data_IF_115669636102
#
_entry.id   IF_115669636102
#
_cell.length_a   1.000
_cell.length_b   1.000
_cell.length_c   1.000
_cell.angle_alpha   90.00
_cell.angle_beta   90.00
_cell.angle_gamma   90.00
#
_symmetry.space_group_name_H-M   'P 1'
#
loop_
_entity.id
_entity.type
_entity.pdbx_description
1 polymer ?
#
# COMPACT_ATOMS: atom_id res chain seq x y z
N UNK A 1 -8.52 42.33 -9.15
CA UNK A 1 -7.80 41.14 -9.82
C UNK A 1 -8.66 40.65 -9.79
N UNK A 2 -9.40 39.73 -10.66
CA UNK A 2 -10.77 39.10 -10.72
C UNK A 2 -10.02 37.67 -10.71
N UNK A 3 -10.77 36.81 -9.70
CA UNK A 3 -11.23 35.39 -9.37
C UNK A 3 -11.71 34.80 -10.80
N UNK A 4 -12.05 35.14 -11.68
CA UNK A 4 -12.89 35.10 -12.94
C UNK A 4 -11.65 34.25 -13.63
N UNK A 5 -10.57 34.42 -13.85
CA UNK A 5 -9.80 33.77 -15.49
C UNK A 5 -9.11 32.08 -14.47
N UNK A 6 -9.57 31.72 -13.80
CA UNK A 6 -8.68 30.71 -13.73
C UNK A 6 -9.23 29.37 -13.99
N UNK A 7 -10.79 29.74 -14.32
CA UNK A 7 -11.92 28.49 -14.91
C UNK A 7 -11.89 28.03 -15.73
N UNK A 8 -11.18 29.49 -16.71
CA UNK A 8 -11.06 29.17 -18.30
C UNK A 8 -9.99 28.30 -18.16
N UNK A 9 -8.84 27.90 -17.90
CA UNK A 9 -7.70 26.93 -18.73
C UNK A 9 -7.76 25.47 -18.71
N UNK A 10 -8.89 24.72 -18.49
CA UNK A 10 -9.25 23.33 -18.96
C UNK A 10 -10.07 23.05 -20.42
N UNK A 11 -11.07 24.22 -20.70
CA UNK A 11 -12.04 24.00 -21.88
C UNK A 11 -10.46 24.12 -23.12
N UNK A 12 -9.24 24.39 -23.17
CA UNK A 12 -9.27 24.41 -24.28
C UNK A 12 -7.93 23.10 -24.30
N UNK A 13 -8.02 22.03 -23.95
CA UNK A 13 -7.33 20.93 -24.39
C UNK A 13 -7.91 20.10 -25.14
N UNK A 14 -9.68 20.25 -25.12
CA UNK A 14 -10.71 19.45 -25.90
C UNK A 14 -10.21 18.97 -27.31
N UNK A 15 -10.10 20.22 -27.68
CA UNK A 15 -9.62 20.61 -29.50
C UNK A 15 -8.77 19.43 -30.12
N UNK A 16 -7.57 19.32 -29.72
CA UNK A 16 -6.60 18.70 -31.00
C UNK A 16 -6.96 17.27 -31.19
N UNK A 17 -8.21 16.50 -30.92
CA UNK A 17 -7.80 15.13 -30.95
C UNK A 17 -8.18 14.70 -32.18
N UNK A 18 -8.37 15.25 -33.45
CA UNK A 18 -8.75 15.46 -34.81
C UNK A 18 -8.00 15.51 -35.89
N UNK A 19 -6.44 16.05 -35.28
CA UNK A 19 -5.18 16.24 -36.63
C UNK A 19 -3.91 15.65 -36.09
N UNK A 20 -3.95 14.28 -36.06
CA UNK A 20 -3.21 13.36 -36.53
C UNK A 20 -2.93 13.67 -38.23
N UNK A 21 -1.62 14.02 -38.40
CA UNK A 21 -1.39 14.34 -40.02
C UNK A 21 -2.12 14.77 -41.28
N UNK A 22 -3.00 15.68 -40.52
CA UNK A 22 -3.54 16.40 -41.41
C UNK A 22 -3.42 17.71 -42.28
N UNK A 23 -1.88 18.58 -41.77
CA UNK A 23 -1.54 19.71 -42.02
C UNK A 23 -1.89 19.67 -43.81
N UNK A 24 -1.45 18.82 -44.30
CA UNK A 24 -1.06 18.57 -45.62
C UNK A 24 -2.37 18.95 -46.84
N UNK A 25 -3.38 18.87 -45.91
CA UNK A 25 -4.75 18.26 -46.75
C UNK A 25 -5.53 19.71 -46.81
N UNK A 26 -5.62 19.35 -48.59
CA UNK A 26 -6.54 20.27 -48.87
C UNK A 26 -7.97 20.80 -48.56
N UNK A 27 -8.25 21.67 -49.00
CA UNK A 27 -9.94 21.89 -48.25
C UNK A 27 -10.86 20.79 -49.10
N UNK A 28 -10.49 20.27 -50.42
CA UNK A 28 -11.28 19.23 -51.18
C UNK A 28 -10.66 17.82 -50.35
N UNK A 29 -9.74 17.32 -49.80
CA UNK A 29 -9.58 16.48 -48.64
C UNK A 29 -10.37 16.41 -47.60
N UNK A 30 -10.18 17.51 -46.73
CA UNK A 30 -10.89 17.95 -45.58
C UNK A 30 -12.45 17.86 -45.80
N UNK A 31 -12.91 18.06 -47.25
CA UNK A 31 -14.74 17.94 -47.24
C UNK A 31 -14.80 16.55 -47.37
N UNK A 32 -13.92 15.67 -48.13
CA UNK A 32 -14.32 14.41 -48.57
C UNK A 32 -14.05 13.20 -47.47
N UNK A 33 -13.37 13.67 -46.23
CA UNK A 33 -13.20 13.60 -45.28
C UNK A 33 -14.26 13.30 -44.00
N UNK A 34 -14.77 14.65 -44.16
CA UNK A 34 -15.79 14.76 -43.03
C UNK A 34 -16.69 14.23 -43.63
N UNK A 35 -17.23 14.00 -45.24
CA UNK A 35 -18.31 13.50 -45.62
C UNK A 35 -18.14 11.79 -45.63
N UNK A 36 -17.25 11.43 -45.41
CA UNK A 36 -16.61 10.01 -45.43
C UNK A 36 -17.11 9.61 -43.73
N UNK A 37 -17.07 10.42 -42.87
CA UNK A 37 -16.86 10.23 -41.50
C UNK A 37 -18.92 9.69 -41.30
N UNK A 38 -18.90 8.30 -39.98
CA UNK A 38 -19.93 8.52 -39.75
C UNK A 38 -20.63 9.35 -38.64
N UNK A 39 -22.15 9.22 -38.82
CA UNK A 39 -23.22 10.45 -37.99
C UNK A 39 -22.70 10.63 -36.78
N UNK A 40 -21.91 9.80 -36.03
CA UNK A 40 -21.72 9.49 -34.28
C UNK A 40 -20.10 10.88 -34.84
N UNK A 41 -19.39 10.38 -35.28
CA UNK A 41 -18.10 11.54 -36.11
C UNK A 41 -18.48 12.30 -36.00
N UNK A 42 -19.65 13.16 -36.72
CA UNK A 42 -20.02 14.04 -37.27
C UNK A 42 -20.73 15.01 -35.86
N UNK A 43 -21.29 14.20 -35.33
CA UNK A 43 -22.06 14.68 -34.24
C UNK A 43 -21.17 14.90 -33.20
N UNK A 44 -19.87 14.32 -33.32
CA UNK A 44 -18.67 14.84 -31.78
C UNK A 44 -17.92 15.53 -32.46
N UNK A 45 -17.86 15.86 -33.99
CA UNK A 45 -16.87 16.89 -34.69
C UNK A 45 -17.61 18.27 -34.43
N UNK A 46 -19.07 18.00 -34.71
CA UNK A 46 -19.90 19.46 -34.50
C UNK A 46 -19.45 19.87 -32.72
N UNK A 47 -19.90 18.99 -31.93
CA UNK A 47 -19.70 19.13 -30.27
C UNK A 47 -18.26 20.07 -30.09
N UNK A 48 -17.43 19.20 -31.19
CA UNK A 48 -16.19 19.96 -30.95
C UNK A 48 -15.78 21.40 -31.19
N UNK A 49 -17.07 21.67 -32.19
CA UNK A 49 -16.64 22.93 -32.96
C UNK A 49 -16.88 24.21 -31.81
N UNK A 50 -18.70 23.61 -31.69
CA UNK A 50 -19.30 24.29 -30.53
C UNK A 50 -18.94 24.64 -29.44
N UNK A 51 -17.82 23.91 -29.15
CA UNK A 51 -16.80 24.00 -27.76
C UNK A 51 -15.64 25.26 -27.79
N UNK A 52 -15.42 24.88 -29.37
CA UNK A 52 -14.26 25.98 -29.99
C UNK A 52 -14.59 27.40 -30.14
N UNK A 53 -15.76 27.71 -30.82
CA UNK A 53 -16.93 28.80 -30.87
C UNK A 53 -17.20 29.83 -29.69
N UNK A 54 -17.57 28.65 -28.95
CA UNK A 54 -17.56 29.52 -27.17
C UNK A 54 -16.49 29.74 -26.74
N UNK A 55 -15.15 29.74 -26.78
CA UNK A 55 -13.79 29.85 -26.46
C UNK A 55 -13.77 31.78 -26.57
N UNK A 56 -13.13 32.80 -25.86
CA UNK A 56 -12.75 33.95 -26.12
C UNK A 56 -11.97 33.60 -27.20
N UNK A 57 -11.94 35.10 -27.88
CA UNK A 57 -10.93 34.99 -29.12
C UNK A 57 -9.96 35.51 -29.06
N UNK A 58 -8.99 35.75 -27.67
CA UNK A 58 -7.75 35.43 -27.60
C UNK A 58 -7.48 34.35 -27.50
N UNK A 59 -8.31 33.23 -26.63
CA UNK A 59 -7.94 31.81 -26.80
C UNK A 59 -8.16 31.01 -27.87
N UNK A 60 -9.53 31.52 -28.61
CA UNK A 60 -9.15 30.82 -30.00
C UNK A 60 -8.05 31.17 -30.72
N UNK A 61 -7.52 32.07 -30.72
CA UNK A 61 -6.42 32.84 -31.51
C UNK A 61 -4.89 32.13 -30.75
N UNK A 62 -5.05 31.98 -29.87
CA UNK A 62 -4.06 31.09 -29.16
C UNK A 62 -3.67 29.95 -29.33
N UNK A 63 -4.38 29.47 -29.76
CA UNK A 63 -4.74 27.36 -30.01
C UNK A 63 -4.42 27.52 -31.43
N UNK A 64 -4.98 28.62 -32.49
CA UNK A 64 -4.77 28.78 -34.12
C UNK A 64 -3.26 28.54 -33.93
N UNK A 65 -2.40 29.74 -33.25
CA UNK A 65 -0.86 29.64 -33.21
C UNK A 65 -0.18 28.81 -32.60
N UNK A 66 -0.60 28.15 -31.58
CA UNK A 66 -0.02 26.67 -31.18
C UNK A 66 -0.12 25.40 -31.81
N UNK A 67 -1.74 25.53 -33.22
CA UNK A 67 -1.46 24.65 -33.95
C UNK A 67 -0.37 24.93 -35.25
N UNK A 68 -0.44 26.09 -35.54
CA UNK A 68 0.84 26.43 -36.72
C UNK A 68 2.04 26.64 -35.59
N UNK A 69 2.49 26.28 -34.62
CA UNK A 69 3.52 25.87 -34.39
C UNK A 69 3.99 25.27 -34.30
N UNK A 70 2.89 23.88 -34.31
CA UNK A 70 3.42 22.51 -33.90
C UNK A 70 3.28 21.88 -35.86
N UNK A 71 2.56 22.79 -36.51
CA UNK A 71 2.89 22.17 -38.27
C UNK A 71 4.40 22.52 -38.53
N UNK A 72 4.66 24.06 -38.32
CA UNK A 72 5.98 24.38 -39.12
C UNK A 72 6.95 23.52 -38.27
N UNK A 73 6.57 23.10 -37.29
CA UNK A 73 7.95 22.21 -36.29
C UNK A 73 8.39 20.69 -36.75
N UNK A 74 9.40 19.68 -37.29
CA UNK A 74 9.80 18.68 -37.37
C UNK A 74 9.64 17.58 -36.76
N UNK A 75 9.20 18.27 -35.26
CA UNK A 75 8.97 17.19 -34.25
C UNK A 75 7.75 17.26 -33.69
N UNK A 76 6.67 17.71 -34.50
CA UNK A 76 5.41 18.05 -34.04
C UNK A 76 4.39 16.93 -34.34
N UNK A 77 4.61 16.54 -34.90
CA UNK A 77 4.12 14.97 -35.06
C UNK A 77 4.27 13.89 -33.45
N UNK A 78 5.53 14.46 -33.09
CA UNK A 78 5.42 13.25 -31.88
C UNK A 78 5.37 14.54 -30.22
N UNK A 79 5.43 15.58 -30.87
CA UNK A 79 4.81 16.33 -29.80
C UNK A 79 2.87 16.26 -29.44
N UNK A 80 2.39 15.93 -30.86
CA UNK A 80 0.91 15.85 -30.75
C UNK A 80 0.39 14.63 -30.22
N UNK A 81 1.49 13.51 -30.41
CA UNK A 81 1.63 12.50 -29.70
C UNK A 81 1.78 12.42 -28.05
N UNK A 82 2.47 13.18 -27.97
CA UNK A 82 2.60 13.59 -26.47
C UNK A 82 1.48 13.79 -25.79
N UNK A 83 0.92 15.51 -26.38
CA UNK A 83 -0.07 16.19 -25.97
C UNK A 83 -1.11 15.10 -25.90
N UNK A 84 -1.51 14.24 -26.62
CA UNK A 84 -2.28 12.92 -25.99
C UNK A 84 -1.97 12.34 -25.03
N UNK A 85 -1.11 12.26 -25.08
CA UNK A 85 -0.63 11.04 -24.19
C UNK A 85 -0.93 11.42 -22.65
N UNK A 86 -0.57 12.90 -22.66
CA UNK A 86 -0.67 13.82 -21.18
C UNK A 86 -1.88 14.05 -21.28
N UNK A 87 -2.81 14.03 -22.23
CA UNK A 87 -4.50 14.74 -21.86
C UNK A 87 -5.22 13.28 -21.41
N UNK A 88 -4.71 11.95 -21.92
CA UNK A 88 -5.32 10.62 -21.67
C UNK A 88 -5.19 10.30 -20.25
N UNK A 89 -3.68 10.23 -19.74
CA UNK A 89 -3.36 10.32 -18.52
C UNK A 89 -3.93 11.36 -17.31
N UNK A 90 -4.43 12.75 -17.56
CA UNK A 90 -4.99 13.58 -17.41
C UNK A 90 -6.00 13.08 -16.72
N UNK A 91 -6.80 12.52 -18.10
CA UNK A 91 -8.19 11.85 -17.31
C UNK A 91 -8.31 10.48 -15.95
N UNK A 92 -7.14 10.26 -15.97
CA UNK A 92 -7.02 9.17 -15.04
C UNK A 92 -7.15 9.60 -13.55
N UNK A 93 -6.59 11.47 -13.37
CA UNK A 93 -6.50 12.04 -12.60
C UNK A 93 -7.51 11.77 -12.03
N UNK A 94 -7.78 12.03 -10.53
CA UNK A 94 -9.07 12.72 -9.70
C UNK A 94 -9.13 14.28 -9.70
N UNK A 95 -10.35 14.90 -9.02
CA UNK A 95 -9.97 16.76 -9.98
C UNK A 95 -9.25 17.30 -8.79
N UNK A 96 -8.87 16.73 -7.51
CA UNK A 96 -7.96 17.84 -6.25
C UNK A 96 -6.43 17.17 -7.45
N UNK A 97 -5.80 16.21 -8.16
CA UNK A 97 -4.66 15.88 -8.57
C UNK A 97 -4.60 16.80 -9.61
N UNK A 98 -5.99 17.11 -10.67
CA UNK A 98 -6.00 17.96 -11.79
C UNK A 98 -5.70 19.42 -11.47
N UNK A 99 -6.66 19.87 -10.61
CA UNK A 99 -6.45 21.33 -9.75
C UNK A 99 -5.15 21.04 -9.35
N UNK A 100 -4.32 20.60 -8.11
CA UNK A 100 -2.92 21.07 -8.40
C UNK A 100 -2.35 21.12 -9.28
N UNK A 101 -2.05 20.47 -10.32
CA UNK A 101 -1.10 20.31 -11.70
C UNK A 101 -1.50 21.76 -12.12
N UNK A 102 -2.79 22.43 -12.15
CA UNK A 102 -2.82 23.19 -13.07
C UNK A 102 -2.45 24.84 -12.65
N UNK A 103 -2.55 24.71 -10.71
CA UNK A 103 -1.74 25.35 -10.29
C UNK A 103 -0.34 25.63 -10.34
N UNK A 104 0.28 24.61 -10.50
CA UNK A 104 2.06 24.52 -10.57
C UNK A 104 2.21 24.99 -11.63
N UNK A 105 3.85 25.73 -11.82
CA UNK A 105 4.41 26.05 -12.61
C UNK A 105 4.77 24.87 -13.53
N UNK A 106 5.64 25.17 -14.43
CA UNK A 106 5.90 24.04 -15.83
C UNK A 106 6.35 23.16 -14.91
N UNK A 107 7.96 23.97 -14.30
CA UNK A 107 9.02 22.90 -13.66
C UNK A 107 8.49 22.07 -12.59
N UNK A 108 7.79 22.70 -11.52
CA UNK A 108 7.23 21.84 -10.75
C UNK A 108 6.29 20.76 -10.98
N UNK A 109 5.30 21.66 -11.70
CA UNK A 109 4.04 20.27 -12.61
C UNK A 109 5.16 18.94 -12.92
N UNK A 110 6.16 19.42 -13.67
CA UNK A 110 6.81 17.97 -14.31
C UNK A 110 7.21 17.18 -13.27
N UNK A 111 7.74 17.71 -11.99
CA UNK A 111 8.19 17.22 -10.42
C UNK A 111 7.09 16.34 -10.38
N UNK A 112 6.00 16.96 -10.05
CA UNK A 112 4.69 16.20 -9.77
C UNK A 112 4.24 14.96 -10.41
N UNK A 113 4.41 15.31 -11.80
CA UNK A 113 3.96 14.03 -12.74
C UNK A 113 4.41 12.92 -12.35
N UNK A 114 5.70 13.04 -12.30
CA UNK A 114 6.56 11.84 -11.96
C UNK A 114 6.23 11.23 -10.81
N UNK A 115 6.31 12.31 -9.69
CA UNK A 115 6.03 11.57 -8.44
C UNK A 115 4.38 10.66 -8.36
N UNK A 116 3.40 11.33 -9.80
CA UNK A 116 2.12 10.44 -9.33
C UNK A 116 2.24 9.77 -10.04
N UNK A 117 3.07 9.67 -11.34
CA UNK A 117 3.70 8.61 -12.03
C UNK A 117 3.94 7.56 -11.33
N UNK A 118 4.61 7.61 -10.37
CA UNK A 118 5.86 6.37 -9.56
C UNK A 118 4.68 6.02 -8.39
N UNK A 119 3.81 6.80 -7.77
CA UNK A 119 2.45 5.89 -7.14
C UNK A 119 2.08 5.11 -7.48
N UNK A 120 1.56 5.67 -8.93
CA UNK A 120 0.64 4.67 -9.63
C UNK A 120 1.22 3.56 -9.60
N UNK A 121 2.69 3.31 -10.46
CA UNK A 121 3.65 2.20 -10.40
C UNK A 121 3.62 1.45 -9.29
N UNK A 122 3.94 2.13 -8.05
CA UNK A 122 3.99 1.36 -6.85
C UNK A 122 2.74 0.78 -6.59
N UNK A 123 1.60 1.66 -6.67
CA UNK A 123 0.22 0.89 -6.17
C UNK A 123 -0.34 -0.19 -7.28
N UNK A 124 0.25 -0.28 -8.39
CA UNK A 124 0.44 -1.12 -9.38
C UNK A 124 0.94 -2.52 -9.21
N UNK A 125 2.11 -2.09 -8.99
CA UNK A 125 2.98 -3.42 -8.06
C UNK A 125 2.65 -3.54 -6.96
N UNK A 126 2.14 -3.25 -6.02
CA UNK A 126 1.34 -3.75 -4.82
C UNK A 126 0.42 -4.44 -5.08
N UNK A 127 -0.66 -4.04 -6.17
CA UNK A 127 -1.68 -5.11 -6.08
C UNK A 127 -1.55 -6.02 -7.07
N UNK A 128 -0.71 -6.38 -8.18
CA UNK A 128 -0.53 -7.02 -8.49
C UNK A 128 0.57 -8.26 -7.44
N UNK A 129 1.63 -7.67 -6.70
CA UNK A 129 1.70 -8.41 -5.24
C UNK A 129 0.96 -9.01 -4.75
N UNK A 130 -0.39 -8.33 -4.03
CA UNK A 130 -1.11 -9.03 -3.08
C UNK A 130 -1.72 -9.89 -4.11
N UNK A 131 -1.55 -9.81 -5.77
CA UNK A 131 -3.16 -11.10 -6.39
C UNK A 131 -2.12 -12.14 -6.38
N UNK A 132 -0.94 -12.27 -6.51
CA UNK A 132 0.38 -13.13 -6.22
C UNK A 132 0.33 -13.61 -4.58
N UNK A 133 0.34 -13.07 -3.77
CA UNK A 133 0.56 -13.29 -2.83
C UNK A 133 -0.65 -14.39 -2.15
N UNK A 134 -2.09 -14.04 -2.70
CA UNK A 134 -3.17 -14.55 -2.22
C UNK A 134 -3.44 -16.15 -2.92
N UNK A 135 -2.53 -16.24 -4.20
CA UNK A 135 -2.64 -17.57 -4.82
C UNK A 135 -1.35 -18.67 -4.19
N UNK A 136 -0.79 -18.37 -3.72
CA UNK A 136 0.41 -19.08 -2.84
C UNK A 136 0.46 -19.50 -1.85
N UNK A 137 0.30 -21.21 -2.03
CA UNK A 137 0.17 -21.43 -0.87
C UNK A 137 1.28 -21.70 -0.07
N UNK A 138 0.77 -22.36 1.88
CA UNK A 138 2.13 -22.51 2.08
C UNK A 138 3.11 -22.96 2.43
N UNK A 139 2.89 -24.37 1.51
CA UNK A 139 4.28 -25.36 0.84
C UNK A 139 4.99 -24.27 -0.17
N UNK A 140 4.23 -23.29 -0.93
CA UNK A 140 5.49 -23.06 -1.80
C UNK A 140 6.09 -21.77 -0.91
N UNK A 141 5.44 -20.84 0.13
CA UNK A 141 6.46 -20.41 0.94
C UNK A 141 8.03 -21.03 1.44
N UNK A 142 6.98 -22.38 2.22
CA UNK A 142 7.92 -22.79 2.65
C UNK A 142 9.34 -23.69 1.63
N UNK A 143 8.76 -24.30 0.33
CA UNK A 143 9.82 -24.43 -1.26
C UNK A 143 10.63 -23.11 -0.97
N UNK A 144 10.14 -21.81 -0.95
CA UNK A 144 11.11 -21.27 -1.61
C UNK A 144 12.19 -20.91 -0.19
N UNK A 145 11.28 -20.96 0.70
CA UNK A 145 12.50 -20.31 1.94
C UNK A 145 13.43 -21.64 2.31
N UNK A 146 12.95 -22.72 2.05
CA UNK A 146 13.87 -23.83 1.94
C UNK A 146 15.25 -23.59 0.55
N UNK A 147 14.57 -23.18 -0.42
CA UNK A 147 15.79 -23.04 -1.39
C UNK A 147 16.51 -21.57 -1.13
N UNK A 148 15.89 -20.66 -0.53
CA UNK A 148 16.76 -19.60 -0.26
C UNK A 148 18.04 -20.15 0.93
N UNK A 149 17.74 -21.00 1.82
CA UNK A 149 18.79 -21.37 2.89
C UNK A 149 19.42 -22.48 2.34
N UNK A 150 19.30 -23.43 1.71
CA UNK A 150 19.70 -24.86 1.83
C UNK A 150 20.42 -24.48 0.20
N UNK A 151 20.74 -23.53 -0.40
CA UNK A 151 20.61 -23.61 -1.66
C UNK A 151 21.04 -22.56 -2.20
N UNK A 152 20.62 -21.59 -1.91
CA UNK A 152 21.16 -19.94 -2.98
C UNK A 152 21.95 -19.31 -2.11
N UNK A 153 21.74 -19.44 -0.64
CA UNK A 153 22.51 -18.33 0.09
C UNK A 153 23.78 -19.51 0.49
N UNK A 154 23.96 -20.71 0.51
CA UNK A 154 24.86 -21.42 0.77
C UNK A 154 25.58 -21.02 -0.76
N UNK A 155 25.36 -21.07 -1.93
CA UNK A 155 26.34 -20.38 -3.11
C UNK A 155 26.79 -19.07 -2.75
N UNK A 156 25.89 -18.15 -2.16
CA UNK A 156 26.32 -16.63 -2.26
C UNK A 156 26.62 -16.21 -0.99
N UNK A 157 27.01 -17.56 0.02
CA UNK A 157 27.80 -17.14 1.56
C UNK A 157 28.85 -16.41 1.69
N UNK A 158 29.68 -16.12 0.46
CA UNK A 158 30.79 -15.37 0.67
C UNK A 158 30.64 -14.12 0.44
N UNK A 159 30.11 -13.97 -0.38
CA UNK A 159 29.19 -12.39 -1.10
C UNK A 159 28.57 -11.83 0.23
N UNK A 160 28.02 -12.48 0.67
CA UNK A 160 27.37 -12.02 2.46
C UNK A 160 28.00 -11.69 3.49
N UNK A 161 28.83 -12.96 3.28
CA UNK A 161 30.15 -12.43 4.63
C UNK A 161 30.76 -11.21 3.99
N UNK A 162 31.22 -11.20 2.75
CA UNK A 162 31.85 -10.11 2.35
C UNK A 162 31.45 -8.37 3.44
N UNK A 163 29.76 -8.06 3.28
CA UNK A 163 29.49 -7.03 3.96
C UNK A 163 29.53 -6.85 5.15
N UNK A 164 29.45 -8.49 6.19
CA UNK A 164 29.41 -8.19 7.65
C UNK A 164 30.05 -7.01 8.42
N UNK A 165 31.14 -6.74 8.23
CA UNK A 165 31.48 -6.12 8.80
C UNK A 165 30.94 -4.47 8.32
N UNK A 166 30.61 -3.83 7.43
CA UNK A 166 29.90 -2.67 7.20
C UNK A 166 28.34 -2.77 7.46
N UNK A 167 27.95 -4.12 7.77
CA UNK A 167 26.44 -4.36 8.73
C UNK A 167 26.74 -3.99 9.76
N UNK A 168 27.62 -4.27 9.91
CA UNK A 168 28.34 -4.25 12.04
C UNK A 168 27.90 -2.95 12.62
N UNK A 169 28.69 -1.51 11.55
CA UNK A 169 28.84 -0.45 11.69
C UNK A 169 27.13 0.52 11.39
N UNK A 170 26.51 -0.73 10.84
CA UNK A 170 25.11 0.30 10.43
C UNK A 170 23.79 -0.31 11.79
N UNK A 171 24.48 -1.55 11.96
CA UNK A 171 23.89 -2.19 12.84
C UNK A 171 24.45 -2.84 14.09
N UNK A 172 25.15 -2.30 14.55
CA UNK A 172 26.10 -2.69 15.73
C UNK A 172 25.75 -4.17 16.57
N UNK A 173 23.91 -3.87 17.15
CA UNK A 173 23.81 -4.93 17.70
C UNK A 173 23.49 -6.64 17.08
N UNK A 174 23.81 -6.58 15.55
CA UNK A 174 23.96 -8.10 14.77
C UNK A 174 25.40 -8.67 15.42
N UNK A 175 26.47 -7.68 15.78
CA UNK A 175 27.72 -7.86 15.87
C UNK A 175 27.68 -9.14 17.33
N UNK A 176 26.57 -8.78 18.64
CA UNK A 176 26.37 -9.19 19.71
C UNK A 176 25.54 -10.99 19.60
N UNK A 177 25.26 -10.06 18.85
CA UNK A 177 23.76 -10.82 18.29
C UNK A 177 23.91 -12.33 17.46
N UNK A 178 25.30 -12.11 17.02
CA UNK A 178 25.82 -13.45 16.42
C UNK A 178 27.05 -13.83 16.39
N UNK A 179 27.75 -13.68 17.71
CA UNK A 179 28.55 -14.07 17.90
C UNK A 179 28.57 -15.34 19.18
N UNK A 180 27.22 -15.91 19.19
CA UNK A 180 27.14 -17.09 19.90
C UNK A 180 27.78 -18.38 18.69
N UNK A 181 28.54 -19.31 19.82
CA UNK A 181 29.25 -20.07 19.34
C UNK A 181 28.08 -21.82 19.23
N UNK A 182 27.05 -21.26 18.91
CA UNK A 182 26.01 -22.51 18.76
C UNK A 182 25.23 -22.04 17.79
N UNK A 183 25.69 -21.12 17.19
CA UNK A 183 24.96 -20.34 16.11
C UNK A 183 25.58 -21.13 14.92
N UNK A 184 24.67 -22.07 14.13
CA UNK A 184 25.37 -22.49 12.44
C UNK A 184 25.29 -21.43 11.69
N UNK A 185 26.33 -21.39 10.74
CA UNK A 185 26.65 -20.49 9.80
C UNK A 185 26.13 -19.84 8.59
N UNK A 186 25.13 -21.01 8.46
CA UNK A 186 24.15 -20.71 7.58
C UNK A 186 23.18 -19.87 8.26
N UNK A 187 22.40 -19.90 9.00
CA UNK A 187 21.62 -18.95 10.16
C UNK A 187 22.48 -17.62 10.56
N UNK A 188 23.87 -17.54 10.73
CA UNK A 188 24.66 -16.28 10.76
C UNK A 188 24.36 -15.87 9.64
N UNK A 189 24.54 -16.34 8.27
CA UNK A 189 24.85 -15.64 6.62
C UNK A 189 23.35 -15.48 6.46
N UNK A 190 22.40 -16.20 6.91
CA UNK A 190 20.92 -15.73 6.69
C UNK A 190 20.73 -14.79 7.51
N UNK A 191 20.64 -14.52 8.70
CA UNK A 191 20.63 -13.41 9.32
C UNK A 191 20.93 -12.22 8.80
N UNK A 192 22.47 -12.41 8.45
CA UNK A 192 23.11 -11.01 7.84
C UNK A 192 22.38 -10.98 6.77
N UNK A 193 22.36 -11.73 5.76
CA UNK A 193 21.39 -11.53 4.21
C UNK A 193 20.62 -10.61 4.51
N UNK A 194 19.38 -11.29 5.44
CA UNK A 194 18.39 -10.57 5.76
C UNK A 194 18.02 -9.03 6.44
N UNK A 195 19.68 -8.98 6.81
CA UNK A 195 19.86 -7.49 7.62
C UNK A 195 20.52 -6.56 6.95
N UNK A 196 20.48 -6.63 5.48
CA UNK A 196 21.64 -6.07 4.19
C UNK A 196 20.16 -5.62 3.75
N UNK A 197 19.06 -5.57 3.42
CA UNK A 197 18.09 -4.94 3.26
C UNK A 197 17.58 -3.53 3.60
N UNK A 198 17.79 -2.62 2.99
CA UNK A 198 17.57 -1.05 3.02
C UNK A 198 18.48 -0.36 3.46
N UNK A 199 19.55 -0.93 3.73
CA UNK A 199 20.85 -0.35 4.49
C UNK A 199 21.12 0.52 3.29
N UNK A 200 21.52 1.85 3.66
CA UNK A 200 21.73 2.76 2.48
C UNK A 200 23.82 2.05 2.28
N UNK A 201 24.46 2.34 1.20
CA UNK A 201 26.15 2.12 1.41
C UNK A 201 26.18 0.49 1.42
N UNK A 202 25.21 -0.62 1.50
CA UNK A 202 25.97 -1.82 1.44
C UNK A 202 24.72 -2.53 0.48
N UNK A 203 25.35 -2.60 -0.87
CA UNK A 203 24.74 -3.36 -2.32
C UNK A 203 23.97 -4.57 -1.54
N UNK A 204 22.98 -4.67 -1.59
CA UNK A 204 21.75 -5.54 -1.33
C UNK A 204 22.36 -7.28 -2.32
N UNK A 205 22.43 -8.28 -1.60
CA UNK A 205 22.74 -9.25 -2.49
C UNK A 205 21.80 -10.62 -2.66
N UNK A 206 21.62 -9.98 -3.95
CA UNK A 206 20.01 -10.60 -4.70
C UNK A 206 20.42 -11.77 -5.55
N UNK A 207 19.23 -12.60 -5.73
CA UNK A 207 19.64 -13.27 -7.22
C UNK A 207 19.93 -12.76 -8.36
N UNK A 208 20.56 -13.51 -9.53
CA UNK A 208 20.41 -12.95 -10.66
C UNK A 208 18.96 -13.35 -11.52
N UNK A 209 19.17 -13.03 -12.71
CA UNK A 209 18.47 -13.53 -13.85
C UNK A 209 18.52 -15.22 -13.35
N UNK A 210 19.73 -15.92 -13.88
CA UNK A 210 19.68 -17.77 -13.65
C UNK A 210 19.10 -17.84 -12.72
N UNK A 211 19.49 -17.23 -11.14
CA UNK A 211 18.75 -17.87 -9.82
C UNK A 211 17.14 -17.68 -10.10
N UNK A 212 16.93 -16.46 -10.54
CA UNK A 212 15.23 -16.18 -10.60
C UNK A 212 14.94 -17.28 -11.75
N UNK A 213 15.04 -17.50 -12.81
CA UNK A 213 14.71 -18.58 -13.24
C UNK A 213 14.57 -19.75 -12.47
N UNK A 214 15.59 -19.94 -11.77
CA UNK A 214 15.64 -21.54 -10.99
C UNK A 214 14.57 -21.45 -10.21
N UNK A 215 14.67 -20.09 -9.48
CA UNK A 215 13.97 -20.19 -8.21
C UNK A 215 11.81 -20.39 -9.05
N UNK A 216 12.15 -19.57 -10.50
CA UNK A 216 10.32 -19.59 -11.24
C UNK A 216 10.04 -21.24 -11.47
N UNK A 217 11.22 -21.79 -11.69
CA UNK A 217 10.65 -23.31 -12.29
C UNK A 217 10.29 -24.51 -11.07
N UNK A 218 10.40 -23.96 -9.51
CA UNK A 218 9.90 -24.70 -8.22
C UNK A 218 8.72 -24.28 -7.98
N UNK A 219 8.23 -23.29 -8.81
CA UNK A 219 7.18 -22.56 -8.14
C UNK A 219 5.44 -23.40 -8.60
N UNK A 220 4.40 -23.03 -8.05
CA UNK A 220 3.31 -24.07 -8.51
C UNK A 220 3.12 -23.22 -10.35
N UNK A 221 2.37 -24.46 -10.74
CA UNK A 221 1.74 -23.62 -12.09
C UNK A 221 0.90 -22.23 -12.47
N UNK A 222 -0.26 -21.94 -11.15
CA UNK A 222 -1.05 -20.96 -10.87
C UNK A 222 0.26 -19.80 -10.92
N UNK A 223 0.87 -19.88 -9.94
CA UNK A 223 1.93 -18.65 -9.69
C UNK A 223 2.96 -18.28 -11.08
N UNK A 224 3.54 -19.40 -11.44
CA UNK A 224 4.47 -19.32 -12.51
C UNK A 224 3.29 -18.52 -13.79
N UNK A 225 1.96 -19.16 -14.04
CA UNK A 225 1.28 -17.97 -14.92
C UNK A 225 0.93 -16.32 -14.24
N UNK A 226 1.07 -16.28 -13.91
CA UNK A 226 0.34 -14.99 -12.76
C UNK A 226 1.85 -14.18 -13.06
N UNK A 227 3.73 -14.83 -12.78
CA UNK A 227 4.77 -13.90 -13.06
C UNK A 227 4.81 -14.03 -14.53
N UNK A 228 4.33 -14.66 -15.39
CA UNK A 228 4.29 -14.50 -17.26
C UNK A 228 3.56 -13.72 -17.50
N UNK A 229 2.71 -13.47 -17.09
CA UNK A 229 1.62 -12.32 -17.24
C UNK A 229 2.44 -10.71 -17.29
N UNK A 230 3.25 -10.57 -16.45
CA UNK A 230 4.43 -9.81 -16.41
C UNK A 230 5.50 -9.07 -16.38
N UNK A 231 5.82 -9.73 -17.82
CA UNK A 231 7.60 -10.47 -17.89
C UNK A 231 8.59 -9.35 -17.88
N UNK A 232 8.32 -7.57 -17.76
CA UNK A 232 9.33 -7.02 -17.24
C UNK A 232 9.50 -6.50 -16.18
N UNK A 233 8.77 -7.19 -15.13
CA UNK A 233 8.59 -6.98 -13.26
C UNK A 233 8.84 -8.29 -13.37
N UNK A 234 9.08 -9.01 -13.87
CA UNK A 234 9.18 -10.56 -13.20
C UNK A 234 10.22 -11.17 -11.75
N UNK A 235 11.76 -10.31 -11.93
CA UNK A 235 12.15 -10.44 -11.68
C UNK A 235 11.96 -9.36 -9.63
N UNK A 236 11.49 -8.19 -10.24
CA UNK A 236 10.79 -7.77 -8.58
C UNK A 236 9.88 -7.97 -8.45
N UNK A 237 8.98 -9.08 -8.98
CA UNK A 237 8.09 -9.94 -8.45
C UNK A 237 8.87 -11.00 -7.42
N UNK A 238 9.38 -11.71 -8.28
CA UNK A 238 10.39 -12.73 -7.40
C UNK A 238 10.98 -12.39 -6.37
N UNK A 239 11.93 -11.14 -6.52
CA UNK A 239 12.22 -10.86 -5.42
C UNK A 239 11.43 -10.03 -4.11
N UNK A 240 9.84 -9.78 -4.26
CA UNK A 240 9.02 -9.43 -3.50
C UNK A 240 8.65 -10.64 -3.15
N UNK A 241 8.57 -11.61 -3.67
CA UNK A 241 7.86 -13.09 -3.36
C UNK A 241 9.09 -13.94 -2.14
N UNK A 242 10.00 -13.40 -2.59
CA UNK A 242 11.25 -13.96 -1.63
C UNK A 242 11.42 -13.30 -0.13
N UNK A 243 10.96 -11.77 -0.55
CA UNK A 243 11.06 -11.02 1.07
C UNK A 243 9.77 -11.54 1.57
N UNK A 244 8.32 -11.46 0.86
CA UNK A 244 7.41 -11.70 1.62
C UNK A 244 7.86 -13.25 2.47
N UNK A 245 7.91 -14.05 1.71
CA UNK A 245 8.46 -15.52 2.26
C UNK A 245 9.21 -15.42 3.82
N UNK A 246 10.02 -14.88 3.65
CA UNK A 246 10.84 -14.64 4.70
C UNK A 246 10.68 -14.53 5.93
N UNK A 247 9.89 -12.97 5.83
CA UNK A 247 9.23 -12.10 6.36
C UNK A 247 7.82 -13.08 7.22
N UNK A 248 7.03 -14.03 6.44
CA UNK A 248 6.27 -14.68 6.43
C UNK A 248 6.69 -15.74 7.75
N UNK A 249 7.90 -16.28 7.58
CA UNK A 249 8.54 -17.67 8.50
C UNK A 249 8.84 -16.46 9.63
N UNK A 250 9.46 -15.53 9.50
CA UNK A 250 9.82 -14.90 10.86
C UNK A 250 8.59 -14.53 11.95
N UNK A 251 7.35 -13.85 10.80
CA UNK A 251 6.15 -14.04 11.60
C UNK A 251 5.68 -15.19 12.23
N UNK A 252 4.99 -16.28 11.46
CA UNK A 252 4.44 -17.66 11.44
C UNK A 252 5.44 -18.60 12.59
N UNK A 253 6.18 -19.01 12.21
CA UNK A 253 7.03 -19.96 12.89
C UNK A 253 7.24 -19.56 14.53
N UNK A 254 6.13 -20.01 15.37
CA UNK A 254 6.71 -20.54 16.72
C UNK A 254 6.39 -21.79 16.77
N UNK A 255 7.26 -22.70 17.00
CA UNK A 255 7.18 -23.82 17.41
C UNK A 255 6.35 -23.83 18.42
N UNK A 256 5.48 -24.81 18.18
CA UNK A 256 4.01 -25.32 19.40
C UNK A 256 4.57 -25.56 20.32
N UNK A 257 5.75 -26.43 20.26
CA UNK A 257 6.64 -26.95 21.82
C UNK A 257 6.93 -25.62 22.50
N UNK A 258 7.34 -24.40 21.72
CA UNK A 258 7.97 -23.34 22.33
C UNK A 258 6.51 -22.83 22.73
N UNK A 259 5.15 -22.57 22.22
CA UNK A 259 4.26 -21.73 22.89
C UNK A 259 3.66 -22.79 23.72
N UNK A 260 3.43 -24.04 23.47
CA UNK A 260 3.14 -24.93 25.10
C UNK A 260 3.96 -24.42 26.09
N UNK A 261 5.12 -24.42 25.99
CA UNK A 261 6.42 -23.95 27.20
C UNK A 261 6.24 -22.16 27.24
N UNK A 262 6.05 -21.41 27.05
CA UNK A 262 5.70 -19.92 26.74
C UNK A 262 4.36 -20.13 27.97
N UNK A 263 3.19 -21.01 27.28
CA UNK A 263 1.58 -20.78 28.14
C UNK A 263 1.91 -21.21 29.78
N UNK A 264 2.58 -22.21 28.94
CA UNK A 264 2.92 -22.91 31.03
C UNK A 264 3.53 -21.96 31.73
N UNK A 265 4.64 -21.11 31.42
CA UNK A 265 5.24 -19.64 31.82
C UNK A 265 4.86 -18.60 31.86
N UNK A 266 3.28 -18.78 31.63
CA UNK A 266 2.45 -17.37 31.56
C UNK A 266 2.16 -16.99 32.84
N UNK A 267 1.76 -15.80 33.77
CA UNK A 267 0.96 -15.41 34.70
C UNK A 267 -0.11 -16.18 34.69
N UNK A 268 -1.31 -16.85 35.61
CA UNK A 268 -2.25 -17.17 35.79
C UNK A 268 -3.57 -16.57 35.51
N UNK A 269 -3.72 -14.77 35.95
CA UNK A 269 -4.42 -14.51 34.65
C UNK A 269 -4.10 -13.82 33.58
N UNK A 270 -3.16 -14.04 32.86
CA UNK A 270 -3.20 -14.04 31.25
C UNK A 270 -3.55 -15.65 30.70
N UNK A 271 -3.07 -16.70 31.73
CA UNK A 271 -3.86 -18.17 31.15
C UNK A 271 -4.78 -18.12 31.45
N UNK A 272 -6.00 -17.20 32.62
CA UNK A 272 -7.50 -17.34 32.64
C UNK A 272 -7.86 -16.58 31.49
N UNK A 273 -7.20 -15.44 30.68
CA UNK A 273 -7.91 -14.47 29.55
C UNK A 273 -8.11 -15.43 28.50
N UNK A 274 -7.02 -16.70 28.49
CA UNK A 274 -6.86 -17.05 26.84
C UNK A 274 -8.02 -19.07 27.34
N UNK A 275 -8.16 -18.95 28.48
CA UNK A 275 -9.11 -20.18 28.93
C UNK A 275 -10.94 -19.95 28.10
N UNK A 276 -10.87 -18.25 27.90
CA UNK A 276 -12.49 -17.96 27.33
C UNK A 276 -12.55 -17.35 25.58
N UNK A 277 -11.46 -18.17 25.01
CA UNK A 277 -11.25 -18.36 23.97
C UNK A 277 -11.69 -19.51 23.02
N UNK A 278 -11.74 -19.47 21.82
CA UNK A 278 -11.83 -20.58 20.65
C UNK A 278 -10.99 -21.05 20.72
N UNK A 279 -10.59 -22.27 19.77
CA UNK A 279 -9.24 -23.25 19.57
C UNK A 279 -8.39 -22.22 18.78
N UNK A 280 -8.97 -21.62 17.66
CA UNK A 280 -8.55 -20.71 16.69
C UNK A 280 -7.87 -19.08 16.90
N UNK A 281 -8.75 -18.83 17.88
CA UNK A 281 -8.34 -17.48 18.71
C UNK A 281 -7.59 -17.36 19.97
N UNK A 282 -7.03 -18.55 20.29
CA UNK A 282 -6.15 -18.95 21.38
C UNK A 282 -5.15 -19.19 20.70
N UNK A 283 -4.92 -19.63 19.85
CA UNK A 283 -3.62 -20.42 18.95
C UNK A 283 -3.18 -18.65 18.27
N UNK A 284 -3.94 -17.97 17.50
CA UNK A 284 -3.56 -16.57 17.26
C UNK A 284 -3.08 -15.28 18.41
N UNK A 285 -3.62 -15.47 19.48
CA UNK A 285 -3.79 -14.63 20.56
C UNK A 285 -2.26 -14.96 21.25
N UNK A 286 -2.32 -16.18 21.74
CA UNK A 286 -0.84 -16.54 22.15
C UNK A 286 0.61 -16.60 21.30
N UNK A 287 0.34 -16.98 19.87
CA UNK A 287 1.44 -17.04 18.88
C UNK A 287 1.54 -15.16 19.06
N UNK A 288 0.28 -14.14 19.11
CA UNK A 288 0.64 -12.48 18.77
C UNK A 288 1.72 -12.35 20.39
N UNK A 289 0.95 -12.85 21.32
CA UNK A 289 1.79 -12.82 22.81
C UNK A 289 3.05 -12.94 22.79
N UNK A 290 3.09 -14.19 22.38
CA UNK A 290 4.88 -14.82 22.25
C UNK A 290 5.42 -13.70 21.82
N UNK A 291 5.25 -13.58 20.48
CA UNK A 291 5.90 -12.36 19.58
C UNK A 291 5.86 -10.91 20.08
N UNK A 292 4.95 -10.60 20.94
CA UNK A 292 5.00 -9.37 21.85
C UNK A 292 6.20 -9.14 22.88
N UNK A 293 6.04 -10.63 23.36
CA UNK A 293 7.04 -10.56 25.12
C UNK A 293 8.68 -10.95 24.25
N UNK A 294 8.74 -12.34 23.26
CA UNK A 294 9.82 -12.38 22.38
C UNK A 294 10.57 -11.56 21.56
N UNK A 295 9.47 -10.73 20.69
CA UNK A 295 9.82 -10.17 19.18
C UNK A 295 10.63 -9.06 19.97
N UNK A 296 10.55 -8.24 21.04
CA UNK A 296 11.82 -7.36 21.23
C UNK A 296 13.60 -8.24 21.17
N UNK A 297 13.37 -9.17 21.39
CA UNK A 297 14.25 -10.47 21.30
C UNK A 297 15.22 -10.39 19.65
N UNK A 298 14.08 -10.09 19.06
CA UNK A 298 14.03 -10.54 17.93
C UNK A 298 14.47 -9.11 16.61
N UNK A 299 13.63 -8.37 16.91
CA UNK A 299 13.88 -7.24 16.12
C UNK A 299 14.66 -5.95 17.22
N UNK A 300 15.76 -6.67 17.92
CA UNK A 300 16.43 -5.20 18.61
C UNK A 300 15.45 -4.36 19.15
N UNK A 301 16.47 -3.56 19.93
CA UNK A 301 15.14 -2.66 20.38
C UNK A 301 14.78 -1.47 19.19
N UNK A 302 14.17 -1.83 18.59
CA UNK A 302 13.41 -0.83 17.72
C UNK A 302 13.16 0.13 18.17
N UNK A 303 13.42 1.63 18.31
CA UNK A 303 13.61 3.17 19.35
C UNK A 303 11.97 2.93 18.92
N UNK A 304 11.25 3.44 20.67
CA UNK A 304 9.42 3.13 20.37
C UNK A 304 9.09 4.12 19.25
N UNK A 305 8.94 2.88 18.12
CA UNK A 305 7.66 4.06 16.88
C UNK A 305 7.24 5.02 17.60
N UNK A 306 7.12 6.36 17.00
CA UNK A 306 6.51 7.31 17.73
C UNK A 306 4.82 7.34 18.08
N UNK A 307 4.23 7.76 18.95
CA UNK A 307 3.18 7.26 19.52
C UNK A 307 1.92 7.61 18.71
N UNK A 308 0.87 6.84 19.13
CA UNK A 308 0.02 7.00 18.40
C UNK A 308 -0.68 8.37 18.53
N UNK A 309 -0.66 9.28 17.74
CA UNK A 309 -0.94 10.69 17.95
C UNK A 309 -0.19 11.76 17.55
N UNK A 310 0.70 11.23 16.56
CA UNK A 310 2.04 12.25 16.14
C UNK A 310 1.48 12.26 14.75
N UNK A 311 0.42 11.70 13.71
CA UNK A 311 0.02 11.63 12.63
C UNK A 311 -0.88 13.07 12.82
N UNK A 312 -0.15 14.49 11.64
CA UNK A 312 -0.59 15.55 11.27
C UNK A 312 -1.49 16.45 12.08
N UNK A 313 -0.41 17.31 12.18
CA UNK A 313 -1.01 18.85 11.85
C UNK A 313 0.29 19.35 11.39
N UNK A 314 0.33 19.23 9.48
CA UNK A 314 0.60 19.77 8.75
C UNK A 314 -0.44 21.17 8.47
N UNK A 315 -0.41 21.79 9.45
CA UNK A 315 -0.88 23.28 9.28
C UNK A 315 0.65 24.18 9.91
N UNK A 316 0.89 24.55 9.24
CA UNK A 316 2.02 25.75 8.82
C UNK A 316 1.49 26.29 7.03
N UNK A 317 1.42 27.00 6.52
CA UNK A 317 0.35 28.34 6.99
C UNK A 317 1.81 29.52 7.35
N UNK A 318 1.81 29.87 5.74
CA UNK A 318 2.37 31.36 5.77
C UNK A 318 3.05 31.93 6.72
N UNK A 319 4.48 32.14 7.07
CA UNK A 319 4.96 32.80 8.06
C UNK A 319 5.12 34.32 6.74
N UNK A 320 3.83 35.10 6.95
CA UNK A 320 3.82 36.62 6.54
C UNK A 320 4.18 37.51 7.50
N UNK A 321 5.64 38.21 7.42
CA UNK A 321 5.20 39.03 8.57
C UNK A 321 4.78 40.50 8.24
N UNK A 322 3.93 41.36 9.03
CA UNK A 322 3.63 42.65 9.48
C UNK A 322 2.77 42.27 10.63
N UNK A 323 3.62 42.98 11.74
CA UNK A 323 3.77 44.36 12.02
C UNK A 323 2.66 45.16 12.48
N UNK A 324 3.17 45.78 13.38
CA UNK A 324 2.48 46.54 14.08
C UNK A 324 1.47 47.02 14.40
N UNK A 325 0.91 47.71 15.77
CA UNK A 325 -0.06 48.95 15.99
C UNK A 325 -1.35 48.55 16.75
N UNK A 326 -1.33 48.88 18.03
CA UNK A 326 -2.34 50.19 17.92
C UNK A 326 -3.62 49.97 18.56
N UNK A 327 -3.92 49.47 20.57
CA UNK A 327 -4.80 50.33 21.12
C UNK A 327 -6.09 51.13 20.30
N UNK A 328 -7.45 50.51 21.14
CA UNK A 328 -8.03 51.26 21.37
C UNK A 328 -9.62 51.08 21.01
N UNK A 329 -10.65 51.37 22.12
CA UNK A 329 -11.79 52.12 22.08
C UNK A 329 -12.83 51.80 21.31
N UNK A 330 -14.09 51.34 22.03
CA UNK A 330 -15.27 51.02 21.05
C UNK A 330 -15.79 52.84 21.55
N UNK A 331 -17.60 52.64 21.24
CA UNK A 331 -18.48 51.94 20.86
C UNK A 331 -19.40 53.17 19.78
N UNK A 332 -20.20 52.31 18.68
CA UNK A 332 -21.78 53.02 19.29
C UNK A 332 -22.83 52.04 17.92
N UNK A 333 -23.82 52.45 18.80
CA UNK A 333 -25.60 52.40 18.38
C UNK A 333 -25.87 52.36 16.63
N UNK A 334 -26.34 51.76 15.92
CA UNK A 334 -27.96 51.88 15.55
C UNK A 334 -28.45 50.31 14.41
N UNK A 335 -29.41 50.06 14.57
CA UNK A 335 -30.61 50.17 14.77
C UNK A 335 -31.28 49.47 14.33
N UNK A 336 -32.19 48.35 14.59
CA UNK A 336 -33.48 48.23 14.35
C UNK A 336 -34.24 48.03 13.28
N UNK A 337 -35.17 46.92 12.89
CA UNK A 337 -36.10 47.01 11.94
C UNK A 337 -36.08 46.11 11.16
N UNK A 338 -37.24 45.33 10.49
CA UNK A 338 -37.63 44.42 10.87
C UNK A 338 -38.57 43.25 9.83
N UNK A 339 -39.20 42.69 10.20
CA UNK A 339 -40.46 41.60 9.53
C UNK A 339 -40.06 40.79 8.21
N UNK A 340 -40.25 39.43 8.29
CA UNK A 340 -40.39 38.34 7.51
C UNK A 340 -40.44 37.35 7.50
N UNK A 341 -41.49 36.47 8.82
CA UNK A 341 -42.01 35.39 8.43
C UNK A 341 -43.09 34.61 7.32
N UNK A 342 -42.61 33.33 7.07
CA UNK A 342 -43.54 32.06 6.05
C UNK A 342 -42.74 31.79 5.27
N UNK A 343 -42.51 30.54 4.85
CA UNK A 343 -43.44 29.22 5.73
C UNK A 343 -43.23 28.06 5.09
N UNK A 344 -42.83 27.15 6.32
CA UNK A 344 -43.09 25.60 5.31
C UNK A 344 -44.09 25.31 4.56
N UNK A 345 -43.96 24.00 3.82
CA UNK A 345 -44.44 23.05 4.84
C UNK A 345 -43.32 21.56 4.67
N UNK A 346 -43.44 20.57 5.66
CA UNK A 346 -43.39 19.39 5.65
C UNK A 346 -42.87 18.75 4.81
N UNK A 347 -41.85 17.43 5.06
CA UNK A 347 -42.48 16.32 4.89
C UNK A 347 -41.63 15.25 5.50
N UNK A 348 -41.95 14.03 6.22
CA UNK A 348 -41.85 13.26 6.72
C UNK A 348 -41.26 12.04 6.19
N UNK A 349 -40.68 11.11 6.92
CA UNK A 349 -40.00 9.81 6.13
C UNK A 349 -38.42 9.84 6.05
N UNK A 350 -37.60 9.35 7.10
CA UNK A 350 -37.93 7.66 7.74
C UNK A 350 -37.60 6.80 7.12
N UNK A 351 -37.34 6.00 6.69
CA UNK A 351 -36.60 4.65 6.39
C UNK A 351 -34.87 4.89 5.81
N UNK A 352 -34.11 3.60 7.06
CA UNK A 352 -34.32 2.32 7.22
C UNK A 352 -33.04 1.28 6.87
N UNK A 353 -31.99 1.04 6.91
CA UNK A 353 -30.84 0.56 6.76
C UNK A 353 -30.34 -0.21 4.90
N UNK A 354 -29.71 -1.25 4.99
CA UNK A 354 -29.18 -2.34 5.94
C UNK A 354 -27.55 -2.35 5.84
N UNK A 355 -27.23 -2.40 7.23
CA UNK A 355 -25.47 -2.41 7.37
C UNK A 355 -24.94 -4.11 6.57
N UNK A 356 -23.55 -4.09 6.08
CA UNK A 356 -23.12 -5.04 4.94
C UNK A 356 -22.42 -5.71 6.08
N UNK A 357 -23.38 -7.21 6.52
CA UNK A 357 -22.36 -7.95 6.66
C UNK A 357 -22.28 -9.15 6.64
N UNK A 358 -20.88 -9.82 6.10
CA UNK A 358 -20.32 -10.48 4.70
C UNK A 358 -20.68 -11.88 5.94
N UNK A 359 -20.53 -12.99 5.08
CA UNK A 359 -20.94 -14.17 5.42
C UNK A 359 -20.00 -15.07 6.33
N UNK A 360 -20.17 -15.57 7.33
CA UNK A 360 -19.27 -16.36 7.70
C UNK A 360 -18.81 -18.17 6.88
N UNK A 361 -17.47 -18.19 6.92
CA UNK A 361 -16.77 -19.00 6.69
C UNK A 361 -17.23 -20.95 7.22
N UNK A 362 -18.27 -21.61 7.16
CA UNK A 362 -18.11 -22.75 7.66
C UNK A 362 -17.92 -23.61 7.11
N UNK A 363 -16.28 -24.21 7.11
CA UNK A 363 -15.33 -25.03 6.22
C UNK A 363 -15.83 -26.34 7.83
N UNK A 364 -16.42 -27.90 7.24
CA UNK A 364 -16.37 -29.00 7.75
C UNK A 364 -15.31 -28.66 7.58
N UNK A 365 -14.43 -29.73 8.95
CA UNK A 365 -13.39 -30.49 9.27
C UNK A 365 -13.24 -31.50 10.48
N UNK A 366 -13.20 -32.73 9.73
CA UNK A 366 -12.81 -33.64 10.73
C UNK A 366 -12.84 -34.23 11.89
N UNK A 367 -13.06 -35.44 12.56
CA UNK A 367 -13.19 -35.71 14.16
C UNK A 367 -12.70 -35.42 14.77
N UNK A 368 -13.15 -35.03 16.36
CA UNK A 368 -11.80 -34.58 17.01
C UNK A 368 -10.91 -35.70 17.66
N UNK A 369 -9.94 -34.78 18.33
CA UNK A 369 -8.81 -35.70 18.95
C UNK A 369 -9.88 -35.73 20.56
N UNK A 370 -9.39 -36.95 21.00
CA UNK A 370 -10.26 -37.31 22.56
C UNK A 370 -9.26 -36.47 23.50
N UNK A 371 -10.43 -35.95 24.02
CA UNK A 371 -10.09 -35.13 25.44
C UNK A 371 -8.74 -36.11 26.70
N UNK A 372 -8.48 -35.46 27.37
CA UNK A 372 -7.80 -36.63 28.57
C UNK A 372 -8.86 -36.41 29.43
N UNK A 373 -8.37 -37.86 29.97
CA UNK A 373 -9.65 -38.18 31.01
C UNK A 373 -9.84 -37.19 32.48
N UNK A 374 -10.71 -36.39 32.92
CA UNK A 374 -10.81 -36.19 34.03
C UNK A 374 -10.33 -37.13 35.14
N UNK A 375 -9.13 -36.75 35.84
CA UNK A 375 -9.02 -37.34 37.37
C UNK A 375 -9.57 -37.38 38.42
N UNK A 376 -10.46 -38.25 38.65
CA UNK A 376 -11.06 -37.93 39.58
C UNK A 376 -10.39 -38.06 41.04
N UNK A 377 -10.95 -36.98 41.80
CA UNK A 377 -10.69 -36.30 43.45
C UNK A 377 -10.02 -37.49 43.94
N UNK A 378 -9.15 -37.54 44.84
CA UNK A 378 -8.90 -38.70 45.95
C UNK A 378 -9.67 -38.32 46.59
N UNK A 379 -10.10 -39.72 47.35
CA UNK A 379 -10.83 -39.92 48.35
C UNK A 379 -10.79 -39.37 50.18
N UNK A 380 -11.45 -38.55 50.73
CA UNK A 380 -11.33 -38.34 52.06
C UNK A 380 -10.77 -39.34 52.69
N UNK A 381 -9.98 -39.31 53.81
CA UNK A 381 -9.42 -40.47 55.02
C UNK A 381 -10.71 -40.57 55.90
N UNK A 382 -10.62 -41.86 56.11
CA UNK A 382 -11.59 -42.53 57.10
C UNK A 382 -11.53 -41.72 58.34
N UNK A 383 -12.23 -41.72 59.46
CA UNK A 383 -12.38 -41.49 60.45
C UNK A 383 -12.12 -42.89 61.20
N UNK A 384 -11.14 -43.03 62.51
CA UNK A 384 -10.85 -44.06 63.19
C UNK A 384 -11.33 -44.19 64.02
N UNK A 385 -11.82 -45.33 64.38
CA UNK A 385 -12.92 -45.62 65.71
C UNK A 385 -12.28 -45.23 66.94
N UNK A 386 -12.98 -44.21 67.81
CA UNK A 386 -13.30 -44.63 69.68
C UNK A 386 -13.40 -45.49 69.87
N UNK A 387 -12.31 -46.13 70.60
CA UNK A 387 -12.22 -47.54 71.43
C UNK A 387 -12.86 -46.90 72.73
N UNK A 388 -13.65 -47.38 73.11
CA UNK A 388 -14.23 -47.16 74.47
C UNK A 388 -14.00 -48.48 75.59
N UNK A 389 -12.87 -47.67 76.98
CA UNK A 389 -12.73 -48.60 78.04
C UNK A 389 -13.18 -48.34 78.50
N UNK A 390 -13.93 -49.36 79.27
CA UNK A 390 -15.06 -49.54 80.39
C UNK A 390 -14.23 -49.95 81.71
N UNK A 391 -14.20 -49.72 83.19
CA UNK A 391 -13.50 -50.38 84.01
C UNK A 391 -14.74 -51.62 84.23
N UNK A 392 -14.24 -52.37 84.74
CA UNK A 392 -14.26 -53.00 86.40
C UNK A 392 -12.52 -54.09 86.54
#
# INVERSE_FOLDING_TARGET
>A
MNRSAVVAGFASLVLLTALIGHAQETKSERAARIAAMSDAEKLALRNKLERFDRLPADERQRLFNLNAQLEERSDGEELRQVMHRYYDWLKTLNSGQRLELQELPIQERIVKIKELMAEEERSRFFNIMKDIMKGVKAEEFDAIHKWIIDEWLVREKERVLASEDELYRHKHWLREGLSDPSLSENRKVYILWFNMFGVEGIRDVMPNESDFAELKSRLDAETQKKLDAEPDRQQDLLAALMRATVFSQFRNHVDDDKLKEFYAQLPEKEKARFAGYSPERFDYELRKLYRQENGKRFAGNRPPGPPPGLRGDGRGRGGDGRGDGGRGQGPDHRGDQDRGSRGGPDRRGRDGGPGNGGPGMRGERGPRPPMPAEETPPPKPEEEPVTSDTND
#
